data_IF_298763039237
#
_entry.id   IF_298763039237
#
_cell.length_a   1.000
_cell.length_b   1.000
_cell.length_c   1.000
_cell.angle_alpha   90.00
_cell.angle_beta   90.00
_cell.angle_gamma   90.00
#
_symmetry.space_group_name_H-M   'P 1'
#
loop_
_entity.id
_entity.type
_entity.pdbx_description
1 polymer ?
#
# COMPACT_ATOMS: atom_id res chain seq x y z
N UNK A 1 -4.22 -11.15 -0.67
CA UNK A 1 -5.25 -11.31 0.47
C UNK A 1 -6.04 -10.10 1.32
N UNK A 2 -5.18 -8.61 0.65
CA UNK A 2 -5.88 -7.58 1.24
C UNK A 2 -5.77 -6.35 0.20
N UNK A 3 -5.83 -5.03 0.65
CA UNK A 3 -6.23 -3.80 -0.11
C UNK A 3 -4.98 -3.12 -0.61
N UNK A 4 -4.59 -2.73 -1.47
CA UNK A 4 -3.30 -1.41 -1.84
C UNK A 4 -3.74 -0.41 -1.09
N UNK A 5 -2.55 -0.35 -0.20
CA UNK A 5 -3.39 1.64 0.07
C UNK A 5 -1.70 2.52 0.34
N UNK A 6 -1.98 3.56 0.32
CA UNK A 6 -1.26 4.75 0.41
C UNK A 6 0.57 4.81 0.18
N UNK A 7 0.98 3.67 1.01
CA UNK A 7 2.31 3.44 0.88
C UNK A 7 2.91 2.31 -0.09
N UNK A 8 1.77 2.02 -1.00
CA UNK A 8 2.49 1.45 -2.37
C UNK A 8 2.80 0.11 -2.64
N UNK A 9 3.37 -0.15 -1.81
CA UNK A 9 4.51 -1.54 -1.43
C UNK A 9 3.80 -2.28 -0.40
N UNK A 10 3.20 -2.03 1.04
CA UNK A 10 2.63 -3.17 1.32
C UNK A 10 1.09 -3.77 1.05
N UNK A 11 0.97 -4.61 0.91
CA UNK A 11 -0.74 -4.99 0.81
C UNK A 11 -1.19 -5.15 2.33
N UNK A 12 -2.29 -4.30 2.55
CA UNK A 12 -2.82 -3.69 3.96
C UNK A 12 -4.28 -4.74 4.24
N UNK A 13 -3.67 -6.04 5.07
CA UNK A 13 -4.64 -7.16 5.32
C UNK A 13 -5.78 -6.86 6.89
N UNK A 14 -6.82 -7.10 6.35
CA UNK A 14 -7.87 -6.75 7.42
C UNK A 14 -7.37 -7.03 9.17
N UNK A 15 -7.18 -8.25 9.15
CA UNK A 15 -6.29 -8.53 10.65
C UNK A 15 -5.09 -8.41 10.87
N UNK A 16 -4.14 -8.08 10.20
CA UNK A 16 -3.03 -8.09 10.36
C UNK A 16 -1.94 -6.50 10.16
N UNK A 17 -3.12 -6.00 9.36
CA UNK A 17 -2.45 -4.35 8.65
C UNK A 17 -1.72 -4.48 7.88
N UNK A 18 -0.92 -4.04 8.06
CA UNK A 18 0.65 -3.87 7.14
C UNK A 18 1.77 -4.82 7.37
N UNK A 19 1.98 -5.47 8.16
CA UNK A 19 2.87 -6.35 9.22
C UNK A 19 2.97 -7.43 8.57
N UNK A 20 2.04 -7.92 7.45
CA UNK A 20 1.92 -9.06 6.55
C UNK A 20 3.14 -9.33 5.65
N UNK A 21 4.25 -10.07 5.93
CA UNK A 21 5.20 -10.68 5.18
C UNK A 21 4.69 -11.76 4.30
N UNK A 22 3.57 -12.48 3.99
CA UNK A 22 3.40 -13.23 3.69
C UNK A 22 2.52 -12.55 1.93
N UNK A 23 2.19 -11.29 1.97
CA UNK A 23 1.05 -10.85 1.16
C UNK A 23 2.21 -10.75 -0.29
N UNK A 24 2.06 -12.19 -0.61
CA UNK A 24 3.32 -12.21 -2.40
C UNK A 24 3.95 -13.35 -2.29
N UNK A 25 3.70 -14.66 -1.00
CA UNK A 25 4.83 -15.75 -1.28
C UNK A 25 3.98 -16.50 -2.04
N UNK A 26 3.39 -16.75 -3.70
CA UNK A 26 2.80 -17.35 -4.31
C UNK A 26 3.72 -18.16 -5.01
N UNK A 27 3.50 -19.81 -4.79
CA UNK A 27 4.64 -20.68 -5.67
C UNK A 27 3.51 -20.91 -6.97
N UNK A 28 4.24 -20.92 -7.64
CA UNK A 28 3.46 -21.13 -9.35
C UNK A 28 3.41 -22.62 -9.25
N UNK A 29 2.10 -22.92 -9.53
CA UNK A 29 1.75 -24.29 -9.53
C UNK A 29 0.45 -24.59 -10.96
N UNK A 30 0.93 -25.88 -11.60
CA UNK A 30 -0.33 -26.58 -12.15
C UNK A 30 -1.31 -27.50 -11.70
N UNK A 31 -1.49 -27.73 -9.93
CA UNK A 31 -2.18 -27.69 -9.71
C UNK A 31 -4.06 -27.16 -9.52
N UNK A 32 -4.69 -27.74 -9.97
CA UNK A 32 -5.82 -26.86 -10.37
C UNK A 32 -6.59 -26.58 -8.81
N UNK A 33 -6.40 -25.19 -8.49
CA UNK A 33 -6.93 -24.52 -7.41
C UNK A 33 -7.77 -23.95 -7.89
N UNK A 34 -8.94 -23.82 -6.88
CA UNK A 34 -10.24 -22.79 -6.77
C UNK A 34 -9.51 -21.09 -6.94
N UNK A 35 -9.43 -19.99 -7.63
CA UNK A 35 -8.61 -18.58 -7.65
C UNK A 35 -10.17 -18.29 -6.16
N UNK A 36 -9.41 -17.62 -5.22
CA UNK A 36 -10.32 -16.84 -4.26
C UNK A 36 -10.49 -15.20 -4.89
N UNK A 37 -11.97 -15.05 -3.95
CA UNK A 37 -12.16 -13.31 -4.52
C UNK A 37 -11.65 -12.66 -4.23
N UNK A 38 -11.37 -11.18 -4.90
CA UNK A 38 -10.96 -10.00 -4.38
C UNK A 38 -11.43 -9.73 -3.46
N UNK A 39 -10.97 -8.97 -2.43
CA UNK A 39 -11.17 -8.50 -1.02
C UNK A 39 -11.75 -6.90 -1.17
N UNK A 40 -12.56 -5.83 -0.55
CA UNK A 40 -12.98 -4.72 -0.47
C UNK A 40 -13.30 -4.23 0.70
N UNK A 41 -12.74 -4.18 1.68
CA UNK A 41 -12.93 -3.23 2.76
C UNK A 41 -12.65 -2.26 3.24
N UNK A 42 -12.96 -1.24 2.59
CA UNK A 42 -12.66 -0.37 2.25
C UNK A 42 -11.09 0.77 2.48
N UNK A 43 -10.28 -0.12 2.46
CA UNK A 43 -8.45 0.57 2.63
C UNK A 43 -8.46 1.73 1.86
N UNK A 44 -8.84 1.46 0.66
CA UNK A 44 -8.63 3.08 -0.34
C UNK A 44 -9.05 4.30 0.11
N UNK A 45 -10.40 3.91 0.59
CA UNK A 45 -11.19 5.22 1.02
C UNK A 45 -10.81 5.83 2.15
N UNK A 46 -10.12 4.76 3.25
CA UNK A 46 -9.39 5.15 4.36
C UNK A 46 -7.98 5.86 3.98
N UNK A 47 -7.43 5.35 3.36
CA UNK A 47 -6.44 6.06 3.15
C UNK A 47 -6.52 8.04 2.32
N UNK A 48 -7.68 7.76 1.91
CA UNK A 48 -8.01 9.39 1.36
C UNK A 48 -7.95 10.46 2.78
N UNK A 49 -8.17 9.73 4.12
CA UNK A 49 -8.17 10.55 4.93
C UNK A 49 -7.04 10.50 5.90
N UNK A 50 -6.78 9.58 6.06
CA UNK A 50 -5.79 9.30 6.67
C UNK A 50 -4.12 9.77 6.95
N UNK A 51 -3.73 9.70 6.10
CA UNK A 51 -2.50 10.40 5.68
C UNK A 51 -1.38 10.24 6.74
N UNK A 52 -1.43 8.94 7.60
CA UNK A 52 -0.55 8.89 8.63
C UNK A 52 0.85 8.52 8.38
N UNK A 53 1.50 7.91 7.36
CA UNK A 53 2.52 6.88 6.67
C UNK A 53 2.59 7.99 5.90
N UNK A 54 2.00 9.10 5.32
CA UNK A 54 3.38 10.48 4.66
C UNK A 54 3.31 11.53 5.72
N UNK A 55 2.78 11.69 6.92
CA UNK A 55 3.42 12.30 8.22
C UNK A 55 4.11 11.67 8.97
N UNK A 56 4.20 10.08 9.08
CA UNK A 56 5.29 10.03 10.62
C UNK A 56 6.88 9.31 9.51
N UNK A 57 6.57 9.45 8.03
CA UNK A 57 7.60 9.15 7.73
C UNK A 57 8.58 9.78 8.03
N UNK A 58 10.11 9.62 8.38
CA UNK A 58 10.75 10.34 8.68
C UNK A 58 11.11 11.80 7.93
N UNK A 59 10.77 12.79 7.96
CA UNK A 59 11.24 13.59 7.77
C UNK A 59 12.06 14.23 6.01
N UNK A 60 12.11 12.97 4.99
CA UNK A 60 12.91 12.85 4.00
C UNK A 60 12.77 12.61 2.19
N UNK A 61 12.12 12.06 2.65
CA UNK A 61 11.49 11.93 1.12
C UNK A 61 10.31 13.11 0.29
N UNK A 62 9.49 13.85 1.56
CA UNK A 62 8.75 14.88 1.25
C UNK A 62 9.26 16.22 1.17
N UNK A 63 10.17 16.89 1.76
CA UNK A 63 10.69 17.68 1.17
C UNK A 63 11.63 17.96 -0.02
N UNK A 64 12.40 16.99 0.23
CA UNK A 64 13.30 16.77 -1.75
C UNK A 64 12.30 16.49 -2.31
N UNK A 65 11.15 15.98 -3.00
CA UNK A 65 9.81 15.83 -3.76
C UNK A 65 9.20 17.16 -4.29
N UNK A 66 8.59 17.84 -3.30
CA UNK A 66 7.97 18.92 -3.65
C UNK A 66 9.14 20.11 -3.31
N UNK A 67 10.26 20.57 -3.15
CA UNK A 67 11.09 21.12 -3.85
C UNK A 67 11.34 21.05 -5.40
N UNK A 68 11.52 19.68 -5.73
CA UNK A 68 12.07 19.60 -7.06
C UNK A 68 10.72 19.83 -8.02
N UNK A 69 9.48 19.45 -7.71
CA UNK A 69 8.28 19.24 -8.41
C UNK A 69 7.64 20.38 -8.63
N UNK A 70 7.65 21.53 -7.64
CA UNK A 70 7.26 22.96 -7.70
C UNK A 70 8.28 23.73 -8.18
N UNK A 71 9.97 23.62 -8.52
CA UNK A 71 10.80 24.12 -8.71
C UNK A 71 10.74 23.99 -10.73
N UNK A 72 10.09 22.71 -11.14
CA UNK A 72 10.01 22.38 -12.44
C UNK A 72 9.11 22.73 -13.19
N UNK A 73 8.07 22.91 -12.47
CA UNK A 73 6.25 23.60 -13.07
C UNK A 73 6.31 24.99 -12.60
N UNK A 74 7.05 25.83 -12.58
CA UNK A 74 7.04 27.05 -12.25
C UNK A 74 7.91 28.05 -13.53
#
# INVERSE_FOLDING_TARGET
LGEHGRMSSPTIHPKNGTTNRANGWAFLTDMPIAPTKPIDFGAYKFCETCGICASLFPFILFNILFSFLFTIHR
#
